data_IF_061883289651
#
_entry.id   IF_061883289651
#
_cell.length_a   1.000
_cell.length_b   1.000
_cell.length_c   1.000
_cell.angle_alpha   90.00
_cell.angle_beta   90.00
_cell.angle_gamma   90.00
#
_symmetry.space_group_name_H-M   'P 1'
#
loop_
_entity.id
_entity.type
_entity.pdbx_description
1 polymer ?
#
# COMPACT_ATOMS: atom_id res chain seq x y z
N UNK A 1 -14.80 -12.19 -3.70
CA UNK A 1 -14.42 -11.52 -2.51
C UNK A 1 -14.35 -10.35 -2.29
N UNK A 2 -14.34 -9.61 -1.40
CA UNK A 2 -14.44 -8.31 -0.60
C UNK A 2 -12.88 -7.79 -0.54
N UNK A 3 -12.34 -6.85 -1.21
CA UNK A 3 -10.98 -6.19 -0.61
C UNK A 3 -10.86 -4.96 0.34
N UNK A 4 -10.36 -5.37 1.15
CA UNK A 4 -9.76 -3.56 2.38
C UNK A 4 -9.15 -3.01 1.73
N UNK A 5 -8.62 -2.24 2.70
CA UNK A 5 -7.42 -1.02 1.87
C UNK A 5 -6.38 -1.69 2.71
N UNK A 6 -6.47 -2.64 3.77
CA UNK A 6 -5.06 -2.78 4.19
C UNK A 6 -4.38 -4.11 3.58
N UNK A 7 -5.63 -5.03 3.19
CA UNK A 7 -4.49 -5.88 2.04
C UNK A 7 -3.83 -5.28 0.55
N UNK A 8 -5.20 -3.88 0.09
CA UNK A 8 -4.16 -3.15 -0.81
C UNK A 8 -3.12 -2.72 -0.92
N UNK A 9 -2.62 -2.21 0.67
CA UNK A 9 -1.62 -2.08 1.30
C UNK A 9 -0.56 -2.66 1.41
N UNK A 10 -0.90 -3.78 2.03
CA UNK A 10 0.27 -4.83 2.49
C UNK A 10 0.90 -4.90 0.95
N UNK A 11 0.32 -5.52 -0.33
CA UNK A 11 0.33 -5.54 -1.45
C UNK A 11 1.54 -4.18 -1.68
N UNK A 12 0.97 -3.08 -2.00
CA UNK A 12 1.33 -2.21 -2.39
C UNK A 12 2.87 -1.90 -2.03
N UNK A 13 3.20 -2.13 -0.44
CA UNK A 13 4.23 -1.97 0.46
C UNK A 13 5.38 -3.13 0.53
N UNK A 14 4.93 -4.33 -0.17
CA UNK A 14 5.46 -5.39 -0.54
C UNK A 14 5.55 -5.78 1.07
N UNK A 15 4.68 -6.07 1.96
CA UNK A 15 4.71 -6.57 3.48
C UNK A 15 4.63 -8.49 2.98
N UNK A 16 5.59 -9.12 4.14
CA UNK A 16 5.23 -10.63 3.92
C UNK A 16 3.99 -11.05 3.48
N UNK A 17 2.93 -10.93 3.72
CA UNK A 17 2.02 -11.53 2.99
C UNK A 17 1.45 -11.35 1.81
N UNK A 18 2.67 -10.47 1.12
CA UNK A 18 1.33 -9.82 0.04
C UNK A 18 1.31 -10.85 -1.42
N UNK A 19 2.65 -11.72 -1.65
CA UNK A 19 2.28 -12.62 -2.15
C UNK A 19 0.74 -13.55 -1.87
N UNK A 20 0.57 -14.11 -0.92
CA UNK A 20 -0.59 -15.10 -0.49
C UNK A 20 -2.01 -14.35 -0.85
N UNK A 21 -1.44 -12.63 -0.37
CA UNK A 21 -2.97 -11.89 -0.99
C UNK A 21 -3.26 -12.11 -2.05
N UNK A 22 -2.46 -11.26 -3.12
CA UNK A 22 -2.06 -11.50 -4.25
C UNK A 22 -2.46 -12.77 -5.18
N UNK A 23 -2.00 -14.04 -4.53
CA UNK A 23 -2.83 -15.48 -5.01
C UNK A 23 -4.52 -15.45 -4.79
N UNK A 24 -4.74 -14.80 -3.42
CA UNK A 24 -6.26 -14.91 -2.95
C UNK A 24 -6.78 -14.42 -4.08
N UNK A 25 -6.61 -12.83 -4.04
CA UNK A 25 -7.49 -12.29 -5.15
C UNK A 25 -7.40 -12.61 -6.75
N UNK A 26 -6.53 -13.36 -7.12
CA UNK A 26 -6.68 -13.83 -8.31
C UNK A 26 -7.46 -14.88 -8.75
N UNK A 27 -7.26 -15.87 -7.73
CA UNK A 27 -8.32 -16.99 -8.00
C UNK A 27 -9.79 -16.89 -7.27
N UNK A 28 -10.05 -15.70 -6.92
CA UNK A 28 -11.71 -15.15 -6.81
C UNK A 28 -12.16 -14.41 -8.04
N UNK A 29 -13.09 -15.28 -8.35
CA UNK A 29 -13.93 -14.99 -9.72
C UNK A 29 -14.43 -13.48 -9.42
N UNK A 30 -14.59 -12.83 -8.44
CA UNK A 30 -15.43 -12.14 -8.19
C UNK A 30 -14.91 -10.76 -7.14
N UNK A 31 -13.79 -10.08 -7.46
CA UNK A 31 -13.64 -9.22 -6.38
C UNK A 31 -14.09 -7.69 -6.38
N UNK A 32 -14.14 -7.08 -5.41
CA UNK A 32 -15.20 -6.21 -5.05
C UNK A 32 -13.65 -5.38 -4.40
N UNK A 33 -14.58 -3.36 -4.30
CA UNK A 33 -13.45 -2.78 -3.61
C UNK A 33 -14.66 -1.44 -3.43
N UNK A 34 -15.02 -1.30 -1.87
CA UNK A 34 -15.23 0.07 -1.87
C UNK A 34 -14.85 1.12 -2.13
N UNK A 35 -15.42 2.02 -3.12
CA UNK A 35 -14.55 3.45 -3.44
C UNK A 35 -14.12 4.42 -2.49
N UNK A 36 -14.57 3.88 -0.36
CA UNK A 36 -13.76 4.59 0.23
C UNK A 36 -12.30 4.02 0.31
N UNK A 37 -12.41 2.58 0.22
CA UNK A 37 -11.31 1.60 0.42
C UNK A 37 -9.89 2.06 -0.02
N UNK A 38 -10.33 2.63 -2.08
CA UNK A 38 -9.50 2.40 -2.53
C UNK A 38 -9.10 4.14 -2.18
N UNK A 39 -9.78 5.47 -1.56
CA UNK A 39 -9.63 6.59 -1.29
C UNK A 39 -8.34 6.55 -0.16
N UNK A 40 -8.79 5.95 1.03
CA UNK A 40 -7.98 5.28 2.14
C UNK A 40 -6.78 5.06 1.68
N UNK A 41 -6.77 3.72 0.89
CA UNK A 41 -5.34 3.62 0.60
C UNK A 41 -4.44 3.81 -0.21
N UNK A 42 -5.25 5.24 -1.23
CA UNK A 42 -4.27 6.39 -2.06
C UNK A 42 -4.25 7.02 -0.89
N UNK A 43 -4.75 7.62 -0.10
CA UNK A 43 -4.31 9.01 1.20
C UNK A 43 -2.87 7.93 1.71
N UNK A 44 -2.99 6.87 2.17
CA UNK A 44 -1.51 6.04 3.02
C UNK A 44 -0.52 5.85 1.82
N UNK A 45 -1.00 5.61 0.91
CA UNK A 45 0.70 5.41 0.15
C UNK A 45 1.11 6.24 -0.44
N UNK A 46 0.53 7.48 -0.76
CA UNK A 46 0.83 8.89 -0.93
C UNK A 46 1.52 9.84 0.03
N UNK A 47 0.96 9.42 1.28
CA UNK A 47 1.50 9.76 2.79
C UNK A 47 3.09 9.10 3.12
N UNK A 48 3.07 7.70 2.46
CA UNK A 48 3.94 6.88 2.82
C UNK A 48 4.87 7.61 2.25
N UNK A 49 5.15 7.65 0.97
CA UNK A 49 5.88 7.82 -0.36
C UNK A 49 6.62 9.34 0.08
N UNK A 50 5.51 10.60 0.61
CA UNK A 50 6.06 11.76 0.74
C UNK A 50 6.79 11.61 2.37
N UNK A 51 6.98 10.74 3.45
CA UNK A 51 7.82 10.20 4.61
C UNK A 51 8.45 9.76 4.38
N UNK A 52 9.04 8.78 3.18
CA UNK A 52 10.38 8.70 2.50
C UNK A 52 11.39 9.32 1.61
N UNK A 53 10.52 10.61 1.44
CA UNK A 53 11.46 11.61 0.23
C UNK A 53 11.47 12.66 1.26
N UNK A 54 11.12 12.84 2.37
CA UNK A 54 11.44 13.70 3.53
C UNK A 54 12.46 12.76 4.42
N UNK A 55 12.37 11.85 4.93
CA UNK A 55 13.45 11.25 5.11
C UNK A 55 14.83 11.23 4.65
N UNK A 56 14.75 10.93 3.08
CA UNK A 56 16.33 10.90 2.20
C UNK A 56 16.71 12.25 2.09
N UNK A 57 16.02 13.91 2.27
CA UNK A 57 16.04 14.63 2.29
C UNK A 57 17.05 15.36 3.78
N UNK A 58 16.41 15.15 4.61
CA UNK A 58 17.53 14.52 6.16
C UNK A 58 18.26 14.36 6.40
N UNK A 59 18.53 12.73 5.45
CA UNK A 59 19.65 12.05 5.87
C UNK A 59 20.71 12.58 5.23
N UNK A 60 20.40 13.00 3.79
CA UNK A 60 21.79 13.92 2.57
C UNK A 60 22.01 15.48 3.19
N UNK A 61 21.40 16.26 3.92
CA UNK A 61 21.81 17.21 4.69
C UNK A 61 22.25 17.41 6.31
N UNK A 62 22.12 15.63 6.84
CA UNK A 62 22.81 15.87 7.68
C UNK A 62 24.66 15.15 7.61
N UNK A 63 24.56 14.79 6.29
CA UNK A 63 26.00 14.36 6.05
C UNK A 63 26.76 15.56 5.62
N UNK A 64 27.01 16.84 5.27
CA UNK A 64 27.73 18.05 4.81
C UNK A 64 28.20 18.68 5.97
#
# INVERSE_FOLDING_TARGET
MVIDSSALIAILLGEPEAEALVRAIVHDPKRLMSAFSVLESGIVIEAKERQVVESLNYSFIGQR
#
